data_IF_599621157706
#
_entry.id   IF_599621157706
#
_cell.length_a   1.000
_cell.length_b   1.000
_cell.length_c   1.000
_cell.angle_alpha   90.00
_cell.angle_beta   90.00
_cell.angle_gamma   90.00
#
_symmetry.space_group_name_H-M   'P 1'
#
loop_
_entity.id
_entity.type
_entity.pdbx_description
1 polymer ?
#
# COMPACT_ATOMS: atom_id res chain seq x y z
N UNK A 1 20.18 1.73 -13.32
CA UNK A 1 18.94 2.81 -13.21
C UNK A 1 17.75 2.35 -12.62
N UNK A 2 17.11 2.27 -11.63
CA UNK A 2 16.08 1.66 -10.71
C UNK A 2 14.59 2.76 -11.78
N UNK A 3 13.74 1.85 -11.94
CA UNK A 3 12.73 2.98 -12.77
C UNK A 3 12.52 4.26 -12.16
N UNK A 4 11.94 4.98 -12.40
CA UNK A 4 11.25 6.62 -12.03
C UNK A 4 9.70 5.78 -11.75
N UNK A 5 9.18 5.41 -10.63
CA UNK A 5 7.97 4.59 -10.05
C UNK A 5 6.97 5.40 -10.66
N UNK A 6 6.10 4.91 -11.68
CA UNK A 6 4.80 5.20 -12.25
C UNK A 6 3.94 3.82 -11.75
N UNK A 7 2.71 3.81 -11.53
CA UNK A 7 1.97 2.81 -11.62
C UNK A 7 1.96 1.97 -12.64
N UNK A 8 2.57 0.72 -12.39
CA UNK A 8 2.64 -0.43 -13.66
C UNK A 8 1.08 -0.87 -13.53
N UNK A 9 0.05 -0.49 -14.93
CA UNK A 9 -1.17 -1.25 -14.97
C UNK A 9 -1.09 -2.62 -14.80
N UNK A 10 -0.35 -3.07 -15.79
CA UNK A 10 -0.12 -4.75 -15.91
C UNK A 10 0.01 -5.65 -14.82
N UNK A 11 0.74 -5.10 -13.93
CA UNK A 11 1.35 -5.51 -12.34
C UNK A 11 -0.19 -5.22 -11.54
N UNK A 12 -0.53 -4.39 -11.52
CA UNK A 12 -2.14 -4.26 -10.83
C UNK A 12 -3.03 -4.92 -10.90
N UNK A 13 -3.37 -5.27 -12.22
CA UNK A 13 -4.44 -6.37 -13.07
C UNK A 13 -4.17 -7.86 -13.03
N UNK A 14 -2.55 -7.91 -12.97
CA UNK A 14 -2.54 -9.30 -12.50
C UNK A 14 -2.87 -9.72 -11.32
N UNK A 15 -2.84 -9.07 -10.22
CA UNK A 15 -3.69 -9.01 -8.73
C UNK A 15 -4.84 -7.99 -8.70
N UNK A 16 -6.05 -8.40 -9.86
CA UNK A 16 -7.65 -7.97 -9.91
C UNK A 16 -7.21 -6.39 -9.63
N UNK A 17 -6.81 -5.75 -9.81
CA UNK A 17 -6.86 -4.23 -9.64
C UNK A 17 -7.20 -3.52 -10.63
N UNK A 18 -8.26 -3.02 -11.26
CA UNK A 18 -8.23 -2.01 -12.50
C UNK A 18 -7.84 -0.54 -12.13
N UNK A 19 -6.55 0.04 -12.53
CA UNK A 19 -6.35 0.72 -12.59
C UNK A 19 -6.51 2.43 -13.05
N UNK A 20 -7.79 1.79 -14.03
CA UNK A 20 -8.52 2.92 -14.53
C UNK A 20 -9.43 3.17 -13.78
N UNK A 21 -10.17 2.18 -13.43
CA UNK A 21 -11.55 2.70 -12.43
C UNK A 21 -10.59 3.40 -11.48
N UNK A 22 -9.74 2.68 -10.84
CA UNK A 22 -9.21 3.41 -9.32
C UNK A 22 -9.07 4.81 -9.82
N UNK A 23 -8.40 5.28 -11.19
CA UNK A 23 -8.33 6.25 -11.46
C UNK A 23 -9.42 7.55 -11.49
N UNK A 24 -10.42 6.92 -12.22
CA UNK A 24 -11.79 7.57 -11.98
C UNK A 24 -12.00 8.15 -11.02
N UNK A 25 -12.17 7.05 -10.23
CA UNK A 25 -12.97 6.79 -8.49
C UNK A 25 -11.74 7.98 -7.82
N UNK A 26 -10.73 8.24 -7.89
CA UNK A 26 -9.69 9.34 -6.97
C UNK A 26 -9.72 10.62 -7.79
N UNK A 27 -10.03 10.93 -8.97
CA UNK A 27 -10.43 12.03 -9.91
C UNK A 27 -11.68 12.14 -9.47
N UNK A 28 -13.01 11.47 -9.54
CA UNK A 28 -14.09 12.10 -8.49
C UNK A 28 -14.14 12.56 -7.36
N UNK A 29 -13.59 11.69 -6.68
CA UNK A 29 -13.09 12.40 -4.99
C UNK A 29 -12.27 13.40 -4.48
N UNK A 30 -11.18 13.20 -5.43
CA UNK A 30 -9.87 14.21 -5.21
C UNK A 30 -9.98 15.24 -6.45
N UNK A 31 -9.79 15.62 -6.71
CA UNK A 31 -10.25 16.31 -8.64
C UNK A 31 -9.14 15.49 -9.62
N UNK A 32 -9.14 16.17 -11.00
CA UNK A 32 -8.40 15.67 -11.95
C UNK A 32 -6.87 15.68 -11.58
N UNK A 33 -6.18 13.87 -12.31
CA UNK A 33 -4.96 13.60 -11.86
C UNK A 33 -4.82 13.55 -10.49
N UNK A 34 -6.05 13.64 -9.60
CA UNK A 34 -5.61 13.17 -7.99
C UNK A 34 -4.25 12.05 -7.45
N UNK A 35 -4.36 11.06 -8.59
CA UNK A 35 -3.37 10.13 -8.53
C UNK A 35 -1.62 10.21 -8.86
N UNK A 36 -2.07 11.09 -10.36
CA UNK A 36 -0.68 11.62 -11.24
C UNK A 36 0.11 12.45 -10.05
N UNK A 37 -0.69 13.52 -9.60
CA UNK A 37 -0.11 14.42 -8.47
C UNK A 37 0.54 13.76 -7.48
N UNK A 38 -0.06 12.98 -6.56
CA UNK A 38 0.61 12.12 -5.64
C UNK A 38 1.97 11.44 -5.96
N UNK A 39 1.65 10.83 -7.20
CA UNK A 39 3.41 10.17 -7.81
C UNK A 39 4.34 10.66 -8.08
N UNK A 40 4.41 12.31 -8.32
CA UNK A 40 4.83 13.45 -8.97
C UNK A 40 5.14 14.28 -7.53
N UNK A 41 5.08 14.11 -6.24
CA UNK A 41 5.36 14.63 -5.10
C UNK A 41 6.76 13.32 -4.62
N UNK A 42 7.70 13.87 -5.22
CA UNK A 42 8.98 13.09 -4.91
C UNK A 42 9.72 14.09 -3.89
N UNK A 43 10.20 13.91 -2.52
CA UNK A 43 10.94 14.77 -1.84
C UNK A 43 10.20 15.93 -1.28
N UNK A 44 9.22 15.41 -0.38
CA UNK A 44 8.59 16.48 0.30
C UNK A 44 7.46 15.69 1.29
N UNK A 45 7.56 15.96 2.78
CA UNK A 45 6.76 15.49 3.82
C UNK A 45 5.38 15.93 3.29
N UNK A 46 4.19 15.38 2.87
CA UNK A 46 2.97 15.98 2.96
C UNK A 46 2.37 16.54 3.81
N UNK A 47 2.49 18.06 3.15
CA UNK A 47 1.17 19.13 4.10
C UNK A 47 -0.28 18.51 4.65
N UNK A 48 -0.51 17.92 5.94
CA UNK A 48 -1.92 17.73 6.02
C UNK A 48 -2.55 18.77 5.51
N UNK A 49 -4.24 18.72 4.98
CA UNK A 49 -4.79 19.70 4.65
C UNK A 49 -5.60 20.23 5.79
N UNK A 50 -6.26 21.01 6.20
CA UNK A 50 -7.37 21.39 7.51
C UNK A 50 -8.27 20.19 7.67
N UNK A 51 -8.92 19.90 6.52
CA UNK A 51 -10.15 18.55 6.94
C UNK A 51 -9.01 17.22 7.67
N UNK A 52 -7.79 16.89 6.65
CA UNK A 52 -7.14 15.70 7.36
C UNK A 52 -6.24 15.94 8.65
N UNK A 53 -5.86 17.01 9.38
CA UNK A 53 -5.59 17.43 10.35
C UNK A 53 -6.79 17.18 11.61
N UNK A 54 -7.85 17.73 10.97
CA UNK A 54 -9.43 16.91 11.81
C UNK A 54 -9.58 15.80 11.94
N UNK A 55 -9.69 15.34 10.76
CA UNK A 55 -9.91 14.09 10.89
C UNK A 55 -8.63 13.14 12.08
N UNK A 56 -7.73 13.53 12.04
CA UNK A 56 -6.34 12.82 12.99
C UNK A 56 -7.01 13.54 14.28
N UNK A 57 -7.25 14.62 14.46
CA UNK A 57 -7.77 14.79 15.99
C UNK A 57 -8.57 14.01 16.34
N UNK A 58 -9.37 13.80 16.20
CA UNK A 58 -10.86 13.17 16.20
C UNK A 58 -10.50 11.37 16.47
N UNK A 59 -9.94 11.11 15.03
CA UNK A 59 -9.34 9.87 15.49
C UNK A 59 -8.21 9.59 17.07
N UNK A 60 -7.36 10.67 16.91
CA UNK A 60 -6.72 10.33 18.42
C UNK A 60 -7.67 10.68 19.96
N UNK A 61 -8.69 11.46 19.61
CA UNK A 61 -9.80 11.35 20.93
C UNK A 61 -10.50 10.33 20.81
N UNK A 62 -10.80 9.58 19.77
CA UNK A 62 -11.47 8.17 19.94
C UNK A 62 -10.82 7.33 20.38
N UNK A 63 -9.48 7.03 20.10
CA UNK A 63 -8.24 6.29 21.03
C UNK A 63 -8.08 6.58 22.17
N UNK A 64 -8.30 7.55 22.63
CA UNK A 64 -7.95 7.61 23.96
C UNK A 64 -9.90 7.56 24.77
N UNK A 65 -10.90 7.77 24.35
CA UNK A 65 -12.39 7.16 24.73
C UNK A 65 -12.74 5.79 24.63
N UNK A 66 -11.59 4.85 23.77
CA UNK A 66 -11.57 3.58 23.53
C UNK A 66 -9.97 2.74 25.14
N UNK A 67 -9.86 3.96 25.50
CA UNK A 67 -8.58 3.82 26.37
C UNK A 67 -7.43 2.86 25.79
N UNK A 68 -7.51 3.12 24.25
CA UNK A 68 -6.19 2.17 23.42
C UNK A 68 -4.88 3.38 23.58
N UNK A 69 -3.69 2.34 23.69
CA UNK A 69 -2.84 3.18 24.00
C UNK A 69 -1.77 3.41 22.68
N UNK A 70 -2.30 3.73 21.31
CA UNK A 70 -1.92 3.54 20.29
C UNK A 70 -2.98 3.72 19.14
N UNK A 71 -2.78 4.66 18.07
CA UNK A 71 -4.04 4.77 16.55
C UNK A 71 -4.27 3.86 16.10
N UNK A 72 -5.15 2.90 15.80
CA UNK A 72 -5.23 1.56 15.17
C UNK A 72 -6.17 2.35 13.76
N UNK A 73 -6.04 1.33 13.23
CA UNK A 73 -6.78 1.87 11.71
C UNK A 73 -8.32 1.87 11.80
N UNK A 74 -8.73 1.41 13.07
CA UNK A 74 -10.43 1.35 13.12
C UNK A 74 -10.34 3.34 13.84
N UNK A 75 -9.21 3.84 14.81
CA UNK A 75 -9.94 5.04 15.13
C UNK A 75 -9.43 6.17 14.35
N UNK A 76 -9.10 5.82 13.13
CA UNK A 76 -8.57 6.67 12.00
C UNK A 76 -9.96 6.96 11.09
N UNK A 77 -10.58 5.24 10.73
CA UNK A 77 -11.95 5.55 10.29
C UNK A 77 -12.84 6.38 11.30
N UNK A 78 -13.04 6.15 12.49
CA UNK A 78 -13.94 6.46 13.19
C UNK A 78 -13.59 8.48 13.37
N UNK A 79 -12.70 8.36 13.12
CA UNK A 79 -11.87 10.27 12.94
C UNK A 79 -12.45 10.77 11.91
N UNK A 80 -12.19 9.69 10.93
CA UNK A 80 -12.68 10.37 8.91
C UNK A 80 -14.53 10.42 9.26
N UNK A 81 -15.11 9.45 10.01
CA UNK A 81 -16.65 9.27 9.66
C UNK A 81 -17.04 10.48 10.36
N UNK A 82 -16.29 11.70 10.86
CA UNK A 82 -16.42 12.71 12.14
C UNK A 82 -15.85 13.50 11.54
N UNK A 83 -15.00 13.93 10.57
CA UNK A 83 -14.56 14.59 9.61
C UNK A 83 -15.16 14.60 8.52
N UNK A 84 -15.79 15.90 8.03
CA UNK A 84 -16.53 15.86 7.11
C UNK A 84 -15.52 15.74 6.21
N UNK A 85 -15.99 15.35 4.81
CA UNK A 85 -15.25 15.49 3.51
C UNK A 85 -15.05 14.02 2.88
N UNK A 86 -14.53 13.80 1.97
CA UNK A 86 -14.26 12.57 0.88
C UNK A 86 -14.24 11.37 1.56
N UNK A 87 -13.56 11.45 2.68
CA UNK A 87 -12.80 10.11 3.30
C UNK A 87 -14.21 9.75 4.08
N UNK A 88 -14.90 10.55 4.76
CA UNK A 88 -16.49 10.27 5.24
C UNK A 88 -17.58 9.43 4.04
N UNK A 89 -17.76 10.43 2.74
CA UNK A 89 -18.36 9.53 1.88
C UNK A 89 -17.91 7.93 1.43
N UNK A 90 -16.42 8.12 1.40
CA UNK A 90 -16.31 6.96 1.03
C UNK A 90 -16.25 5.88 2.01
N UNK A 91 -16.23 6.10 3.01
CA UNK A 91 -16.27 5.25 4.31
C UNK A 91 -17.94 4.85 4.32
N UNK A 92 -18.53 5.66 4.31
CA UNK A 92 -20.41 5.22 4.50
C UNK A 92 -20.44 4.62 2.71
N UNK A 93 -19.71 4.61 1.65
CA UNK A 93 -19.88 4.13 0.54
C UNK A 93 -19.65 3.00 0.55
N UNK A 94 -18.77 2.44 1.21
CA UNK A 94 -18.21 1.12 1.64
C UNK A 94 -18.77 0.40 2.75
N UNK A 95 -19.84 1.01 3.03
CA UNK A 95 -20.83 0.05 4.55
C UNK A 95 -20.39 0.00 6.14
N UNK A 96 -19.11 0.80 6.06
CA UNK A 96 -18.58 0.99 6.89
C UNK A 96 -19.98 1.11 8.54
N UNK A 97 -19.99 0.98 9.34
CA UNK A 97 -20.70 1.02 10.33
C UNK A 97 -20.07 2.19 11.65
N UNK A 98 -19.74 2.76 12.04
CA UNK A 98 -19.18 3.52 13.32
C UNK A 98 -19.36 2.27 14.67
N UNK A 99 -20.49 1.88 14.60
CA UNK A 99 -20.94 0.84 15.73
C UNK A 99 -20.48 -0.02 15.92
N UNK A 100 -19.61 -0.57 14.70
CA UNK A 100 -18.83 -1.96 14.44
C UNK A 100 -17.45 -1.73 14.94
N UNK A 101 -17.74 -0.34 15.21
CA UNK A 101 -15.54 -0.04 15.21
C UNK A 101 -15.61 0.67 16.63
N UNK A 102 -16.53 0.90 16.96
CA UNK A 102 -16.38 0.93 18.80
C UNK A 102 -15.92 -0.37 19.80
N UNK A 103 -16.52 -1.35 19.50
CA UNK A 103 -15.93 -2.21 20.96
C UNK A 103 -14.59 -2.19 20.71
N UNK A 104 -13.87 -2.66 21.85
CA UNK A 104 -12.57 -2.80 22.16
C UNK A 104 -11.89 -3.70 21.19
N UNK A 105 -11.12 -3.10 20.39
CA UNK A 105 -10.23 -4.37 19.59
C UNK A 105 -9.95 -5.60 20.67
N UNK A 106 -10.06 -7.12 20.37
CA UNK A 106 -9.26 -7.59 21.11
C UNK A 106 -7.77 -7.51 20.44
N UNK A 107 -6.21 -7.37 21.37
CA UNK A 107 -5.01 -6.76 20.68
C UNK A 107 -5.34 -8.05 19.35
N UNK A 108 -4.68 -7.16 18.70
CA UNK A 108 -4.35 -7.62 17.09
C UNK A 108 -3.02 -8.72 17.67
N UNK A 109 -3.65 -9.98 16.92
CA UNK A 109 -2.70 -11.01 16.80
C UNK A 109 -1.11 -10.42 16.42
N UNK A 110 0.09 -10.96 16.80
CA UNK A 110 1.09 -9.70 16.26
C UNK A 110 1.01 -9.91 14.71
N UNK A 111 1.78 -9.12 14.03
CA UNK A 111 1.87 -8.71 12.51
C UNK A 111 2.64 -9.77 12.27
N UNK A 112 1.86 -10.60 11.43
CA UNK A 112 2.90 -11.44 9.83
C UNK A 112 3.93 -11.35 9.79
N UNK A 113 5.17 -11.40 10.64
CA UNK A 113 6.24 -11.45 10.28
C UNK A 113 6.75 -11.63 9.10
N UNK A 114 6.46 -11.05 7.65
CA UNK A 114 6.93 -11.75 6.70
C UNK A 114 8.35 -12.98 6.84
N UNK A 115 7.96 -14.24 6.38
CA UNK A 115 8.88 -14.81 6.81
C UNK A 115 10.41 -14.04 6.19
N UNK A 116 10.97 -13.81 7.12
CA UNK A 116 12.89 -13.65 7.29
C UNK A 116 12.72 -13.25 5.97
N UNK A 117 12.97 -12.22 4.83
CA UNK A 117 14.07 -12.70 3.76
C UNK A 117 15.25 -12.52 3.86
N UNK A 118 15.95 -13.15 4.84
CA UNK A 118 17.11 -13.74 4.65
C UNK A 118 17.59 -14.26 3.62
N UNK A 119 17.66 -13.64 2.42
CA UNK A 119 18.31 -13.65 1.48
C UNK A 119 20.02 -13.67 2.17
N UNK A 120 20.25 -15.14 2.74
CA UNK A 120 21.38 -15.40 3.29
C UNK A 120 21.61 -16.65 2.09
N UNK A 121 22.03 -16.89 1.59
CA UNK A 121 22.65 -17.82 0.69
C UNK A 121 24.23 -18.64 2.15
N UNK A 122 24.03 -19.41 2.83
CA UNK A 122 24.89 -20.35 2.83
C UNK A 122 24.85 -20.85 1.59
N UNK A 123 26.29 -21.40 0.73
CA UNK A 123 26.53 -22.47 -0.34
C UNK A 123 26.19 -22.09 -1.39
N UNK A 124 26.00 -20.92 -2.47
CA UNK A 124 26.13 -20.69 -3.51
C UNK A 124 27.42 -21.24 -4.33
N UNK A 125 28.22 -22.11 -3.88
CA UNK A 125 29.38 -22.44 -4.84
C UNK A 125 29.59 -22.04 -6.42
N UNK A 126 30.24 -21.62 -6.98
CA UNK A 126 30.33 -20.96 -8.51
C UNK A 126 30.12 -21.62 -9.51
N UNK A 127 29.82 -22.87 -9.79
CA UNK A 127 29.55 -24.45 -10.02
C UNK A 127 28.50 -24.56 -11.06
N UNK A 128 27.29 -24.24 -10.07
CA UNK A 128 25.75 -24.95 -10.96
C UNK A 128 24.78 -24.03 -11.84
N UNK A 129 25.88 -23.12 -12.58
CA UNK A 129 24.85 -21.84 -13.47
C UNK A 129 24.73 -22.97 -14.87
N UNK A 130 24.39 -23.99 -14.72
CA UNK A 130 24.41 -24.72 -16.19
C UNK A 130 24.22 -26.42 -15.66
N UNK A 131 22.55 -26.15 -15.74
CA UNK A 131 21.65 -26.96 -15.86
C UNK A 131 19.93 -26.95 -15.16
N UNK A 132 19.16 -27.14 -15.99
CA UNK A 132 17.47 -27.78 -16.17
C UNK A 132 16.72 -26.34 -16.65
N UNK A 133 16.04 -26.33 -17.27
CA UNK A 133 14.95 -26.10 -18.26
C UNK A 133 14.33 -27.27 -18.10
N UNK A 134 13.14 -27.50 -17.10
CA UNK A 134 12.43 -28.46 -17.58
C UNK A 134 11.85 -28.96 -15.81
N UNK A 135 11.12 -27.98 -14.99
CA UNK A 135 9.32 -28.50 -14.19
C UNK A 135 8.86 -27.06 -14.39
N UNK A 136 7.23 -27.58 -14.46
CA UNK A 136 6.53 -25.84 -14.68
C UNK A 136 6.38 -26.02 -12.95
N UNK A 137 6.69 -24.79 -12.46
CA UNK A 137 5.73 -23.99 -11.21
C UNK A 137 6.58 -22.97 -11.57
N UNK A 138 5.94 -21.47 -12.08
CA UNK A 138 6.30 -20.26 -12.46
C UNK A 138 6.32 -19.58 -11.04
N UNK A 139 8.26 -20.03 -10.40
CA UNK A 139 8.91 -18.74 -10.03
C UNK A 139 10.14 -18.25 -10.76
N UNK A 140 9.32 -17.61 -11.85
CA UNK A 140 10.34 -16.88 -12.23
C UNK A 140 11.34 -15.58 -11.27
N UNK A 141 12.87 -16.20 -11.28
CA UNK A 141 13.31 -15.14 -11.33
C UNK A 141 13.83 -14.53 -12.39
N UNK A 142 13.71 -13.64 -12.31
CA UNK A 142 14.04 -11.98 -13.64
C UNK A 142 15.28 -11.94 -12.73
N UNK A 143 16.48 -12.44 -13.46
CA UNK A 143 17.19 -11.48 -13.16
C UNK A 143 17.92 -11.00 -14.39
N UNK A 144 18.20 -9.29 -14.34
CA UNK A 144 18.25 -8.18 -15.25
C UNK A 144 18.94 -8.83 -16.40
N UNK A 145 19.15 -9.02 -17.97
CA UNK A 145 20.18 -8.91 -18.57
C UNK A 145 20.99 -7.66 -18.71
N UNK A 146 22.67 -7.81 -18.51
CA UNK A 146 23.07 -6.86 -18.44
C UNK A 146 24.33 -7.33 -19.26
N UNK A 147 24.64 -6.64 -20.41
CA UNK A 147 25.83 -6.59 -20.76
C UNK A 147 26.22 -7.36 -22.06
N UNK A 148 26.68 -6.41 -23.16
CA UNK A 148 27.67 -6.80 -24.05
C UNK A 148 27.91 -7.97 -25.46
N UNK A 149 28.04 -7.45 -26.55
CA UNK A 149 28.61 -8.06 -27.46
C UNK A 149 29.12 -7.18 -28.33
N UNK A 150 30.41 -6.47 -27.86
CA UNK A 150 32.05 -6.22 -28.82
C UNK A 150 32.52 -7.77 -28.68
N UNK A 151 32.45 -8.19 -29.84
CA UNK A 151 33.60 -8.74 -30.90
C UNK A 151 33.14 -9.20 -31.95
N UNK A 152 34.16 -8.39 -33.45
CA UNK A 152 33.82 -9.17 -34.62
C UNK A 152 34.36 -7.36 -35.82
#
# INVERSE_FOLDING_TARGET
MLRSGGLDADALASLGVDLEQVRWQADAVFGPGALDRAGRTRAGQPRFDRRAKKALELALREAFRLKDRSIESRHLCLGLLRADGSGQALLEKSGVDPATLRPRSRPRAPRHRPPDVSCHPPDCRSEDVGAQLSSGREDVCVVGRAAERMSG
#
